data_IF_310615026250
#
_entry.id   IF_310615026250
#
_cell.length_a   1.000
_cell.length_b   1.000
_cell.length_c   1.000
_cell.angle_alpha   90.00
_cell.angle_beta   90.00
_cell.angle_gamma   90.00
#
_symmetry.space_group_name_H-M   'P 1'
#
loop_
_entity.id
_entity.type
_entity.pdbx_description
1 polymer ?
#
# COMPACT_ATOMS: atom_id res chain seq x y z
N UNK A 1 8.09 43.72 52.17
CA UNK A 1 7.52 43.50 50.73
C UNK A 1 8.64 42.86 49.71
N UNK A 2 8.63 41.53 49.83
CA UNK A 2 9.73 40.81 48.72
C UNK A 2 8.90 41.04 47.39
N UNK A 3 9.55 41.56 45.94
CA UNK A 3 8.89 41.51 45.01
C UNK A 3 9.35 39.95 44.59
N UNK A 4 8.03 39.10 44.22
CA UNK A 4 8.66 37.94 43.51
C UNK A 4 8.13 37.82 41.94
N UNK A 5 9.63 38.19 41.68
CA UNK A 5 9.78 38.09 40.36
C UNK A 5 9.30 36.89 39.42
N UNK A 6 7.99 36.75 38.50
CA UNK A 6 7.54 36.12 37.85
C UNK A 6 8.99 35.50 36.35
N UNK A 7 9.10 34.55 36.53
CA UNK A 7 9.53 34.02 35.81
C UNK A 7 9.05 33.95 34.34
N UNK A 8 9.43 34.70 32.83
CA UNK A 8 8.33 34.51 32.03
C UNK A 8 8.71 33.57 31.30
N UNK A 9 7.86 32.22 31.27
CA UNK A 9 7.84 30.90 30.68
C UNK A 9 8.30 31.34 28.96
N UNK A 10 8.67 30.57 28.80
CA UNK A 10 9.27 30.08 27.35
C UNK A 10 7.86 30.64 25.99
N UNK A 11 8.41 31.81 25.33
CA UNK A 11 7.56 31.71 24.33
C UNK A 11 6.94 30.49 23.64
N UNK A 12 5.79 30.26 22.94
CA UNK A 12 4.98 29.58 22.08
C UNK A 12 6.20 28.95 20.91
N UNK A 13 6.52 30.04 20.52
CA UNK A 13 8.05 30.04 19.21
C UNK A 13 9.65 29.03 20.08
N UNK A 14 10.09 28.74 20.64
CA UNK A 14 10.60 28.32 21.49
C UNK A 14 10.47 26.86 21.69
N UNK A 15 9.46 26.51 21.86
CA UNK A 15 9.06 25.35 21.66
C UNK A 15 8.40 24.52 20.42
N UNK A 16 9.48 25.10 19.63
CA UNK A 16 9.47 24.39 17.95
C UNK A 16 10.27 23.65 17.66
N UNK A 17 11.49 24.12 18.93
CA UNK A 17 12.72 23.76 17.96
C UNK A 17 13.21 23.20 18.76
N UNK A 18 14.01 21.92 18.93
CA UNK A 18 14.59 20.69 19.67
C UNK A 18 15.92 20.69 19.42
N UNK A 19 16.99 21.80 19.69
CA UNK A 19 17.67 22.17 19.48
C UNK A 19 19.44 20.73 19.91
N UNK A 20 18.78 20.09 20.54
CA UNK A 20 20.18 19.31 21.42
C UNK A 20 20.46 17.77 20.64
N UNK A 21 19.34 17.77 19.69
CA UNK A 21 19.08 16.67 18.55
C UNK A 21 20.92 16.30 18.05
N UNK A 22 21.06 17.33 17.25
CA UNK A 22 22.58 17.11 16.44
C UNK A 22 23.71 17.31 17.85
N UNK A 23 23.76 17.79 18.86
CA UNK A 23 24.20 17.29 20.27
C UNK A 23 24.52 15.72 20.36
N UNK A 24 23.64 14.64 20.15
CA UNK A 24 24.01 13.64 20.13
C UNK A 24 25.14 13.08 18.99
N UNK A 25 25.49 12.02 19.79
CA UNK A 25 26.48 11.13 18.93
C UNK A 25 26.10 10.94 17.49
N UNK A 26 26.80 10.61 16.62
CA UNK A 26 26.06 10.14 14.83
C UNK A 26 25.44 9.00 15.22
N UNK A 27 25.91 8.04 16.00
CA UNK A 27 25.43 6.58 16.35
C UNK A 27 24.09 6.34 17.00
N UNK A 28 23.67 7.07 18.14
CA UNK A 28 22.67 7.90 18.58
C UNK A 28 21.94 8.43 17.68
N UNK A 29 21.79 9.25 16.86
CA UNK A 29 21.42 9.91 16.06
C UNK A 29 20.66 9.06 15.25
N UNK A 30 21.35 8.40 14.64
CA UNK A 30 21.07 7.31 13.43
C UNK A 30 20.10 6.42 13.97
N UNK A 31 20.25 5.56 15.24
CA UNK A 31 19.24 5.09 16.17
C UNK A 31 17.99 5.16 16.14
N UNK A 32 18.08 6.65 16.74
CA UNK A 32 16.58 7.40 16.60
C UNK A 32 15.82 7.39 15.65
N UNK A 33 16.56 7.79 13.70
CA UNK A 33 15.64 7.46 12.66
C UNK A 33 15.56 6.64 13.09
N UNK A 34 15.89 5.47 12.82
CA UNK A 34 15.92 4.01 12.56
C UNK A 34 14.54 3.53 13.23
N UNK A 35 14.07 4.36 14.82
CA UNK A 35 13.38 3.87 15.33
C UNK A 35 12.43 4.78 15.08
N UNK A 36 12.36 6.00 13.80
CA UNK A 36 11.31 6.95 13.55
C UNK A 36 10.77 6.62 12.09
N UNK A 37 11.35 5.00 11.51
CA UNK A 37 10.94 4.89 10.21
C UNK A 37 9.35 4.51 10.36
N UNK A 38 8.68 4.59 10.06
CA UNK A 38 7.02 4.42 10.12
C UNK A 38 6.88 2.81 10.75
N UNK A 39 5.65 2.28 11.42
CA UNK A 39 5.10 0.67 11.23
C UNK A 39 5.12 1.02 9.70
N UNK A 40 5.27 -0.53 9.38
CA UNK A 40 4.16 -0.92 8.06
C UNK A 40 2.77 -0.42 7.58
N UNK A 41 2.71 0.26 6.23
CA UNK A 41 1.20 0.97 6.06
C UNK A 41 0.46 0.17 5.01
N UNK A 42 -0.73 0.68 5.12
CA UNK A 42 -1.82 -0.13 4.02
C UNK A 42 -1.74 1.08 2.99
N UNK A 43 -1.56 1.51 1.54
CA UNK A 43 -1.24 2.39 0.81
C UNK A 43 -2.46 1.89 0.38
N UNK A 44 -3.33 2.33 -0.22
CA UNK A 44 -4.82 2.85 -0.43
C UNK A 44 -4.33 3.65 -2.01
N UNK A 45 -3.83 2.55 -3.13
CA UNK A 45 -3.87 3.06 -4.43
C UNK A 45 -5.21 3.68 -5.76
N UNK A 46 -5.18 4.59 -6.54
CA UNK A 46 -5.99 5.11 -7.31
C UNK A 46 -5.20 5.39 -8.30
N UNK A 47 -6.13 5.21 -10.00
CA UNK A 47 -6.08 5.87 -11.40
C UNK A 47 -6.67 6.85 -11.22
N UNK A 48 -6.09 8.32 -11.36
CA UNK A 48 -6.44 9.49 -11.65
C UNK A 48 -6.78 9.65 -13.13
N UNK A 49 -8.14 10.43 -13.40
CA UNK A 49 -8.55 10.58 -14.74
C UNK A 49 -9.02 11.74 -14.71
N UNK A 50 -8.98 12.83 -15.85
CA UNK A 50 -9.54 13.97 -15.74
C UNK A 50 -10.41 13.95 -17.20
N UNK A 51 -11.77 14.39 -17.38
CA UNK A 51 -12.56 14.66 -18.27
C UNK A 51 -11.82 15.92 -19.34
N UNK A 52 -11.20 15.26 -20.01
CA UNK A 52 -10.73 16.86 -21.48
C UNK A 52 -11.96 17.87 -21.67
N UNK A 53 -11.57 18.78 -22.08
CA UNK A 53 -12.85 19.99 -22.38
C UNK A 53 -12.90 19.15 -23.80
N UNK A 54 -12.54 18.10 -24.65
CA UNK A 54 -12.82 17.63 -25.72
C UNK A 54 -13.82 16.16 -25.34
N UNK A 55 -13.62 15.55 -23.95
CA UNK A 55 -14.71 14.92 -23.99
C UNK A 55 -14.03 13.42 -23.67
N UNK A 56 -12.53 13.37 -23.83
CA UNK A 56 -11.81 12.21 -23.86
C UNK A 56 -11.44 11.95 -22.57
N UNK A 57 -11.26 10.90 -22.10
CA UNK A 57 -10.52 10.44 -20.78
C UNK A 57 -8.88 10.75 -21.04
N UNK A 58 -8.30 11.27 -19.86
CA UNK A 58 -6.84 10.89 -19.89
C UNK A 58 -6.36 10.47 -18.66
N UNK A 59 -5.98 9.47 -18.70
CA UNK A 59 -5.28 8.80 -17.89
C UNK A 59 -3.92 9.71 -17.25
N UNK A 60 -3.67 9.76 -15.92
CA UNK A 60 -2.81 10.54 -15.40
C UNK A 60 -1.77 9.91 -14.23
N UNK A 61 -2.08 8.45 -14.38
CA UNK A 61 -1.12 7.81 -13.35
C UNK A 61 -2.14 7.14 -12.32
N UNK A 62 -1.04 6.20 -11.48
CA UNK A 62 -1.33 5.80 -10.61
C UNK A 62 -0.95 7.20 -9.28
N UNK A 63 -1.75 6.68 -7.83
CA UNK A 63 -1.78 7.84 -7.03
C UNK A 63 -1.64 6.91 -5.76
N UNK A 64 -1.08 7.69 -4.69
CA UNK A 64 -2.04 7.03 -3.36
C UNK A 64 -2.72 7.76 -2.99
N UNK A 65 -4.11 7.66 -2.65
CA UNK A 65 -5.52 8.06 -2.37
C UNK A 65 -4.84 8.19 -0.41
N UNK A 66 -5.20 7.36 0.35
CA UNK A 66 -4.49 7.36 1.68
C UNK A 66 -3.73 6.28 1.83
N UNK A 67 -3.30 6.50 3.16
CA UNK A 67 -2.45 5.78 3.79
C UNK A 67 -2.80 5.02 5.79
N UNK A 68 -3.07 4.13 5.96
CA UNK A 68 -2.97 3.61 7.47
C UNK A 68 -2.03 2.65 7.59
N UNK A 69 -2.18 2.71 9.31
CA UNK A 69 -1.32 2.01 9.61
C UNK A 69 -2.04 0.41 9.82
N UNK A 70 -1.50 -0.40 9.32
CA UNK A 70 -1.63 -1.42 9.47
C UNK A 70 -1.98 -2.19 11.01
N UNK A 71 -1.38 -1.62 11.92
CA UNK A 71 -1.79 -2.02 13.20
C UNK A 71 -2.28 -0.42 13.82
N UNK A 72 -3.58 -0.73 14.71
CA UNK A 72 -4.56 0.51 15.28
C UNK A 72 -5.39 0.94 14.03
N UNK A 73 -4.91 0.72 12.84
CA UNK A 73 -5.49 1.22 11.56
C UNK A 73 -5.91 3.19 11.43
N UNK A 74 -5.13 3.54 11.99
CA UNK A 74 -4.89 4.68 12.39
C UNK A 74 -4.61 5.81 10.86
N UNK A 75 -4.85 6.87 10.22
CA UNK A 75 -4.88 7.12 9.23
C UNK A 75 -3.37 7.87 9.37
N UNK A 76 -2.90 7.89 8.14
CA UNK A 76 -1.87 8.10 8.43
C UNK A 76 -0.73 8.93 6.65
N UNK A 77 0.12 9.65 7.17
CA UNK A 77 0.60 10.49 5.79
C UNK A 77 1.08 9.44 5.09
N UNK A 78 0.44 9.48 3.20
CA UNK A 78 1.06 8.70 1.99
C UNK A 78 2.57 8.83 1.66
N UNK A 79 3.34 10.40 2.37
CA UNK A 79 4.44 10.20 2.12
C UNK A 79 5.23 10.27 3.49
N UNK A 80 6.00 9.00 3.67
CA UNK A 80 6.82 8.75 5.39
C UNK A 80 7.33 10.45 5.81
N UNK A 81 6.72 10.34 7.35
CA UNK A 81 7.49 11.66 7.86
C UNK A 81 9.01 11.78 7.87
N UNK A 82 9.82 10.37 8.25
CA UNK A 82 10.95 10.75 8.22
C UNK A 82 12.03 10.78 6.69
N UNK A 83 11.16 11.30 5.73
CA UNK A 83 11.48 11.41 4.54
C UNK A 83 11.39 13.25 4.47
N UNK A 84 10.83 13.94 5.68
CA UNK A 84 10.50 15.23 5.46
C UNK A 84 11.34 15.94 6.52
N UNK A 85 11.57 15.33 7.61
CA UNK A 85 12.59 15.36 8.53
C UNK A 85 13.24 16.86 8.42
N UNK A 86 14.77 15.85 7.84
CA UNK A 86 15.65 16.76 7.41
C UNK A 86 16.72 15.59 6.50
N UNK A 87 18.05 16.28 6.10
CA UNK A 87 18.68 15.64 5.16
C UNK A 87 18.90 13.91 5.84
N UNK A 88 19.19 14.25 6.91
CA UNK A 88 20.00 13.07 7.65
C UNK A 88 18.91 11.60 7.82
N UNK A 89 17.46 12.36 8.40
CA UNK A 89 16.23 11.38 8.78
C UNK A 89 16.27 10.80 6.96
N UNK A 90 16.21 11.73 6.00
CA UNK A 90 15.59 11.45 4.73
C UNK A 90 16.86 10.48 4.12
N UNK A 91 17.73 10.23 4.33
CA UNK A 91 19.05 9.35 4.19
C UNK A 91 18.65 8.26 4.40
N UNK A 92 18.54 7.76 5.63
CA UNK A 92 17.86 6.49 6.62
C UNK A 92 16.42 6.25 5.86
N UNK A 93 15.62 7.11 5.86
CA UNK A 93 14.46 6.71 4.94
C UNK A 93 14.56 6.11 3.95
N UNK A 94 15.35 6.79 2.95
CA UNK A 94 15.83 6.48 1.78
C UNK A 94 16.20 4.90 1.32
N UNK A 95 16.96 4.42 2.24
CA UNK A 95 16.98 3.02 2.79
C UNK A 95 16.60 1.72 2.44
N UNK A 96 15.10 2.04 2.90
CA UNK A 96 13.39 1.19 2.20
C UNK A 96 12.93 1.87 1.49
N UNK A 97 12.62 3.49 1.87
CA UNK A 97 11.58 3.94 1.12
C UNK A 97 12.36 4.20 -0.27
N UNK A 98 11.48 3.60 -1.68
CA UNK A 98 11.51 4.19 -3.06
C UNK A 98 10.34 4.61 -3.80
N UNK A 99 10.85 6.13 -4.35
CA UNK A 99 9.84 6.60 -4.88
C UNK A 99 9.14 5.77 -6.18
N UNK A 100 7.60 4.85 -6.34
CA UNK A 100 7.34 3.83 -6.91
C UNK A 100 5.98 5.12 -7.62
N UNK A 101 5.41 4.22 -8.52
CA UNK A 101 4.48 3.89 -9.54
C UNK A 101 4.71 5.02 -10.70
N UNK A 102 6.11 5.11 -11.05
CA UNK A 102 6.18 5.98 -12.37
C UNK A 102 5.94 4.67 -13.51
N UNK A 103 5.54 5.57 -14.67
CA UNK A 103 5.46 5.01 -15.99
C UNK A 103 5.96 5.62 -16.98
N UNK A 104 6.04 4.70 -17.94
CA UNK A 104 6.71 5.53 -19.13
C UNK A 104 6.96 7.04 -19.36
N UNK A 105 5.17 7.84 -19.45
CA UNK A 105 5.53 9.19 -19.64
C UNK A 105 5.44 9.44 -18.10
N UNK A 106 5.75 9.58 -17.22
CA UNK A 106 5.69 9.58 -15.37
C UNK A 106 6.65 9.30 -14.44
N UNK A 107 6.89 10.24 -13.48
CA UNK A 107 7.77 10.30 -12.63
C UNK A 107 6.79 9.59 -11.32
N UNK A 108 7.80 8.89 -10.56
CA UNK A 108 6.61 7.91 -9.34
C UNK A 108 6.28 9.26 -8.52
N UNK A 109 4.98 8.91 -7.92
CA UNK A 109 4.41 10.00 -7.23
C UNK A 109 4.25 9.64 -5.57
N UNK A 110 4.50 8.36 -5.12
CA UNK A 110 4.30 7.67 -4.05
C UNK A 110 5.78 6.93 -3.49
N UNK A 111 6.00 7.16 -2.03
CA UNK A 111 7.19 6.72 -1.55
C UNK A 111 6.83 5.05 -0.93
N UNK A 112 7.18 3.97 -1.36
CA UNK A 112 6.76 2.50 -0.84
C UNK A 112 7.96 1.88 -0.18
N UNK A 113 7.88 1.34 0.76
CA UNK A 113 8.83 0.62 1.27
C UNK A 113 7.90 -1.11 0.80
N UNK A 114 8.76 -1.67 -0.42
CA UNK A 114 7.87 -2.63 -0.54
C UNK A 114 7.97 -4.01 0.21
N UNK A 115 9.20 -4.34 0.94
CA UNK A 115 9.42 -5.26 1.70
C UNK A 115 8.06 -5.24 2.96
N UNK A 116 7.76 -3.74 3.26
CA UNK A 116 6.91 -3.95 4.52
C UNK A 116 5.52 -3.57 4.37
N UNK A 117 5.38 -2.19 3.03
CA UNK A 117 4.19 -1.65 2.99
C UNK A 117 2.96 -3.16 2.64
N UNK A 118 2.02 -2.64 2.18
CA UNK A 118 0.43 -3.36 1.23
C UNK A 118 0.09 -2.38 0.04
N UNK A 119 0.26 -2.70 -0.66
CA UNK A 119 -0.43 -2.22 -1.86
C UNK A 119 -2.46 -2.43 -1.87
N UNK A 120 -2.89 -1.70 -1.57
CA UNK A 120 -4.28 -1.94 -1.37
C UNK A 120 -5.04 -0.99 -2.86
N UNK A 121 -5.58 -1.87 -3.37
CA UNK A 121 -6.55 -1.54 -4.91
C UNK A 121 -7.82 -1.36 -4.27
N UNK A 122 -8.64 -0.58 -4.14
CA UNK A 122 -9.78 0.33 -3.56
C UNK A 122 -10.78 0.28 -4.89
N UNK A 123 -11.89 -0.11 -4.74
CA UNK A 123 -12.59 -0.28 -6.18
C UNK A 123 -12.14 -0.94 -7.29
N UNK A 124 -11.24 -2.10 -6.61
CA UNK A 124 -10.84 -2.66 -8.28
C UNK A 124 -11.60 -3.89 -8.49
N UNK A 125 -11.87 -3.69 -9.70
CA UNK A 125 -12.62 -4.47 -10.35
C UNK A 125 -11.57 -5.18 -10.94
N UNK A 126 -11.73 -6.40 -11.94
CA UNK A 126 -10.06 -7.07 -12.61
C UNK A 126 -9.97 -5.99 -14.20
N UNK A 127 -10.25 -4.62 -14.48
CA UNK A 127 -10.11 -3.72 -15.31
C UNK A 127 -8.91 -3.03 -14.26
N UNK A 128 -8.93 -2.75 -13.17
CA UNK A 128 -7.96 -1.98 -12.46
C UNK A 128 -6.44 -2.96 -12.09
N UNK A 129 -6.52 -4.24 -11.88
CA UNK A 129 -5.20 -4.86 -12.41
C UNK A 129 -4.70 -5.02 -13.39
N UNK A 130 -5.83 -5.58 -14.71
CA UNK A 130 -5.07 -5.27 -15.64
C UNK A 130 -4.43 -3.67 -16.21
N UNK A 131 -4.85 -2.46 -15.69
CA UNK A 131 -4.05 -1.05 -15.98
C UNK A 131 -3.03 -1.43 -15.34
N UNK A 132 -3.18 -1.60 -14.10
CA UNK A 132 -2.17 -1.49 -13.42
C UNK A 132 -0.38 -2.12 -13.70
N UNK A 133 -1.34 -3.12 -13.89
CA UNK A 133 -0.12 -4.20 -14.84
C UNK A 133 1.10 -4.00 -16.09
N UNK A 134 0.09 -2.74 -16.84
CA UNK A 134 0.67 -2.26 -18.00
C UNK A 134 -0.42 -2.01 -18.97
N UNK A 135 -1.81 -2.83 -18.86
CA UNK A 135 -2.31 -2.97 -19.93
C UNK A 135 -2.59 -1.76 -21.11
N UNK A 136 -2.93 -0.55 -20.98
CA UNK A 136 -3.12 0.58 -22.32
C UNK A 136 -2.12 1.30 -22.16
N UNK A 137 -1.06 0.83 -22.11
CA UNK A 137 0.24 1.65 -21.33
C UNK A 137 0.30 1.82 -20.38
N UNK A 138 -0.53 1.56 -19.41
CA UNK A 138 -0.83 2.88 -18.27
C UNK A 138 -0.34 2.07 -17.02
N UNK A 139 0.39 0.78 -16.86
CA UNK A 139 1.05 0.06 -15.61
C UNK A 139 1.82 1.02 -14.79
N UNK A 140 2.35 0.42 -13.80
CA UNK A 140 3.40 1.03 -12.89
C UNK A 140 4.20 0.14 -13.53
N UNK A 141 5.84 0.88 -13.62
CA UNK A 141 7.05 0.16 -13.47
C UNK A 141 7.57 -1.09 -12.75
N UNK A 142 6.81 -1.14 -11.11
CA UNK A 142 7.59 -1.37 -10.21
C UNK A 142 6.42 -2.81 -10.12
N UNK A 143 5.97 -3.38 -11.36
CA UNK A 143 5.00 -4.80 -10.46
C UNK A 143 5.58 -5.72 -10.18
N UNK A 144 7.30 -6.14 -10.24
CA UNK A 144 7.93 -6.88 -10.03
C UNK A 144 8.73 -6.64 -8.49
N UNK A 145 8.31 -5.52 -8.14
CA UNK A 145 8.56 -5.28 -6.62
C UNK A 145 7.53 -5.22 -5.86
N UNK A 146 6.39 -5.62 -5.87
CA UNK A 146 5.68 -5.79 -4.93
C UNK A 146 4.97 -7.07 -4.41
N UNK A 147 5.32 -6.89 -3.21
CA UNK A 147 5.50 -8.10 -2.43
C UNK A 147 4.24 -8.45 -1.60
N UNK A 148 3.30 -7.64 -1.10
CA UNK A 148 1.92 -7.49 -0.59
C UNK A 148 0.66 -6.68 -1.73
N UNK A 149 -0.14 -7.19 -1.99
CA UNK A 149 -1.07 -6.58 -2.37
C UNK A 149 -2.39 -7.29 -2.02
N UNK A 150 -3.20 -6.53 -1.94
CA UNK A 150 -4.93 -6.67 -1.09
C UNK A 150 -5.79 -5.74 -2.37
N UNK A 151 -6.39 -6.76 -2.51
CA UNK A 151 -7.95 -6.40 -3.46
C UNK A 151 -9.44 -6.06 -2.39
N UNK A 152 -9.91 -4.90 -2.36
CA UNK A 152 -10.83 -4.70 -2.18
C UNK A 152 -11.95 -5.25 -3.10
N UNK A 153 -12.48 -6.44 -3.38
CA UNK A 153 -13.39 -6.81 -4.19
C UNK A 153 -14.83 -6.43 -3.96
N UNK A 154 -15.69 -5.48 -5.09
CA UNK A 154 -16.73 -5.42 -4.84
C UNK A 154 -17.65 -6.67 -5.51
N UNK A 155 -18.94 -7.39 -4.89
CA UNK A 155 -19.19 -8.59 -5.67
C UNK A 155 -19.84 -8.12 -7.01
N UNK A 156 -20.47 -7.15 -7.28
CA UNK A 156 -20.81 -6.84 -8.67
C UNK A 156 -19.64 -6.66 -10.00
N UNK A 157 -18.44 -7.15 -9.85
CA UNK A 157 -17.32 -6.81 -10.31
C UNK A 157 -16.70 -8.34 -9.96
N UNK A 158 -17.33 -9.57 -9.17
CA UNK A 158 -16.52 -11.20 -9.01
C UNK A 158 -17.42 -11.72 -9.44
N UNK A 159 -16.38 -12.50 -10.06
CA UNK A 159 -16.69 -13.90 -10.49
C UNK A 159 -15.45 -14.73 -10.24
N UNK A 160 -15.89 -15.53 -9.52
CA UNK A 160 -14.75 -16.54 -9.18
C UNK A 160 -13.88 -17.35 -9.83
N UNK A 161 -14.96 -17.53 -10.93
CA UNK A 161 -14.47 -18.32 -11.91
C UNK A 161 -13.87 -17.81 -13.38
N UNK A 162 -13.87 -16.30 -13.26
CA UNK A 162 -13.11 -14.88 -14.14
C UNK A 162 -12.11 -13.87 -13.38
N UNK A 163 -11.48 -14.77 -12.24
CA UNK A 163 -10.29 -13.95 -11.82
C UNK A 163 -9.45 -13.79 -11.94
N UNK A 164 -9.02 -12.12 -11.83
CA UNK A 164 -7.79 -11.99 -13.25
C UNK A 164 -6.38 -12.75 -12.90
N UNK A 165 -6.44 -14.11 -12.59
CA UNK A 165 -5.09 -14.60 -12.74
C UNK A 165 -4.06 -14.26 -13.34
N UNK A 166 -4.14 -14.43 -14.47
CA UNK A 166 -2.81 -13.64 -15.55
C UNK A 166 -2.41 -12.43 -15.24
N UNK A 167 -3.32 -11.38 -14.64
CA UNK A 167 -2.75 -9.92 -14.44
C UNK A 167 -1.81 -10.43 -13.24
N UNK A 168 -2.32 -11.39 -11.82
CA UNK A 168 -1.64 -11.46 -10.68
C UNK A 168 -0.38 -12.16 -10.73
N UNK A 169 -0.69 -12.70 -11.58
CA UNK A 169 0.61 -13.46 -12.20
C UNK A 169 1.95 -12.57 -12.57
N UNK A 170 1.66 -11.33 -13.46
CA UNK A 170 2.73 -10.72 -13.56
C UNK A 170 3.50 -10.23 -12.22
N UNK A 171 3.05 -10.42 -10.72
CA UNK A 171 3.66 -9.37 -10.32
C UNK A 171 4.40 -10.92 -9.60
N UNK A 172 5.92 -11.03 -10.20
CA UNK A 172 6.63 -12.10 -10.13
C UNK A 172 7.36 -12.29 -8.73
N UNK A 173 7.53 -10.38 -7.92
CA UNK A 173 8.02 -10.66 -6.73
C UNK A 173 6.66 -11.27 -5.66
N UNK A 174 5.52 -11.21 -5.81
CA UNK A 174 4.44 -11.07 -4.99
C UNK A 174 4.63 -12.23 -3.86
N UNK A 175 4.42 -12.30 -2.46
CA UNK A 175 4.51 -12.97 -1.68
C UNK A 175 3.16 -13.31 -0.66
N UNK A 176 2.54 -12.26 -0.92
CA UNK A 176 0.81 -12.47 -0.05
C UNK A 176 0.11 -11.67 -1.52
N UNK A 177 -1.20 -11.99 -1.49
CA UNK A 177 -2.46 -11.89 -2.06
C UNK A 177 -3.80 -11.94 -1.08
N UNK A 178 -3.98 -10.92 -0.59
CA UNK A 178 -5.32 -10.87 0.15
C UNK A 178 -6.22 -10.26 -0.53
N UNK A 179 -7.58 -10.79 -0.53
CA UNK A 179 -8.86 -10.69 -0.85
C UNK A 179 -9.60 -10.24 -0.15
N UNK A 180 -10.15 -8.85 -0.30
CA UNK A 180 -11.29 -8.39 1.03
C UNK A 180 -12.19 -8.30 0.32
N UNK A 181 -13.23 -9.26 0.82
CA UNK A 181 -14.83 -9.22 0.02
C UNK A 181 -15.92 -8.69 1.03
N UNK A 182 -16.07 -7.77 0.77
CA UNK A 182 -17.38 -6.75 1.32
C UNK A 182 -18.91 -6.95 0.81
N UNK A 183 -19.42 -8.18 1.11
CA UNK A 183 -20.56 -8.57 1.47
C UNK A 183 -21.48 -10.04 1.73
N UNK A 184 -22.79 -10.24 2.39
CA UNK A 184 -22.94 -11.17 2.99
C UNK A 184 -23.11 -12.24 2.16
N UNK A 185 -22.62 -12.49 0.76
CA UNK A 185 -23.36 -13.35 -0.37
C UNK A 185 -22.20 -14.49 -0.67
N UNK A 186 -20.84 -14.38 -0.24
CA UNK A 186 -19.70 -15.47 -0.58
C UNK A 186 -20.52 -16.85 0.03
N UNK A 187 -20.87 -17.77 -0.64
CA UNK A 187 -21.30 -19.00 -0.08
C UNK A 187 -19.51 -19.69 0.20
N UNK A 188 -19.28 -21.12 1.02
CA UNK A 188 -18.32 -21.44 1.40
C UNK A 188 -18.18 -22.55 -0.81
N UNK A 189 -19.27 -22.50 -1.29
CA UNK A 189 -19.39 -22.78 -2.81
C UNK A 189 -18.42 -21.84 -3.11
N UNK A 190 -18.33 -20.80 -3.61
CA UNK A 190 -17.38 -19.97 -4.26
C UNK A 190 -16.33 -19.98 -3.46
N UNK A 191 -15.90 -20.11 -2.78
CA UNK A 191 -14.59 -20.19 -2.18
C UNK A 191 -13.79 -21.95 -2.50
N UNK A 192 -14.67 -22.81 -2.74
CA UNK A 192 -14.51 -24.02 -3.60
C UNK A 192 -13.93 -23.96 -5.23
N UNK A 193 -15.05 -23.03 -5.69
CA UNK A 193 -14.61 -22.44 -7.09
C UNK A 193 -13.63 -21.78 -7.15
N UNK A 194 -13.43 -20.86 -6.31
CA UNK A 194 -11.87 -20.24 -6.28
C UNK A 194 -11.03 -20.89 -6.33
N UNK A 195 -10.71 -22.11 -5.28
CA UNK A 195 -9.59 -22.80 -5.15
C UNK A 195 -9.25 -23.77 -6.02
N UNK A 196 -10.48 -24.19 -6.95
CA UNK A 196 -10.45 -25.23 -7.74
C UNK A 196 -9.91 -24.32 -9.29
N UNK A 197 -10.68 -23.58 -9.59
CA UNK A 197 -10.13 -22.55 -10.60
C UNK A 197 -8.41 -21.72 -10.49
N UNK A 198 -7.83 -21.58 -9.30
CA UNK A 198 -6.64 -21.35 -8.78
C UNK A 198 -5.52 -22.71 -9.32
N UNK A 199 -6.27 -23.99 -8.73
CA UNK A 199 -5.53 -25.52 -8.73
C UNK A 199 -5.43 -25.66 -10.14
N UNK A 200 -6.20 -25.36 -11.12
CA UNK A 200 -5.96 -25.39 -12.59
C UNK A 200 -5.21 -23.96 -12.98
N UNK A 201 -5.25 -23.05 -13.00
CA UNK A 201 -4.41 -22.51 -13.25
C UNK A 201 -3.04 -22.65 -12.61
N UNK A 202 -2.96 -22.73 -11.88
CA UNK A 202 -1.16 -22.80 -11.02
C UNK A 202 -0.99 -24.44 -11.36
N UNK A 203 -1.57 -25.23 -12.14
CA UNK A 203 -1.22 -26.69 -13.06
C UNK A 203 -0.75 -26.49 -14.24
N UNK A 204 -1.49 -25.53 -14.71
CA UNK A 204 -1.57 -24.30 -16.50
C UNK A 204 0.21 -23.86 -16.49
N UNK A 205 0.31 -22.93 -15.40
CA UNK A 205 1.61 -22.41 -15.05
C UNK A 205 2.67 -22.62 -13.86
N UNK A 206 3.25 -23.57 -13.98
CA UNK A 206 4.45 -24.84 -13.28
C UNK A 206 5.40 -23.46 -13.16
N UNK A 207 6.05 -22.47 -13.88
CA UNK A 207 6.62 -21.47 -13.52
C UNK A 207 6.14 -20.55 -12.55
N UNK A 208 4.77 -20.17 -12.43
CA UNK A 208 4.24 -19.29 -11.21
C UNK A 208 4.64 -19.41 -9.84
N UNK A 209 5.31 -18.93 -9.48
CA UNK A 209 5.59 -19.09 -8.19
C UNK A 209 4.57 -18.28 -7.22
N UNK A 210 3.30 -19.26 -6.38
CA UNK A 210 1.81 -19.26 -5.93
C UNK A 210 2.61 -18.47 -4.66
N UNK A 211 1.88 -17.20 -4.51
CA UNK A 211 1.90 -16.51 -3.08
C UNK A 211 1.13 -17.05 -1.93
N UNK A 212 1.04 -16.70 -1.05
CA UNK A 212 0.61 -16.74 0.42
C UNK A 212 -0.70 -15.83 -0.12
N UNK A 213 -2.34 -16.88 -0.36
CA UNK A 213 -3.43 -16.47 -0.84
C UNK A 213 -4.01 -16.48 0.50
N UNK A 214 -4.65 -15.03 1.12
CA UNK A 214 -6.16 -14.95 1.95
C UNK A 214 -6.89 -14.23 1.49
N UNK A 215 -8.21 -14.57 2.09
CA UNK A 215 -9.79 -14.41 1.86
C UNK A 215 -10.33 -13.62 2.87
N UNK A 216 -10.71 -12.18 3.21
CA UNK A 216 -11.16 -11.81 4.47
C UNK A 216 -12.50 -12.35 4.35
N UNK A 217 -13.46 -12.98 4.68
CA UNK A 217 -15.04 -13.04 5.29
C UNK A 217 -15.46 -11.93 6.04
N UNK A 218 -15.98 -10.87 6.13
CA UNK A 218 -16.71 -10.39 6.56
C UNK A 218 -18.39 -10.39 6.48
N UNK A 219 -18.64 -11.57 7.33
CA UNK A 219 -20.15 -12.18 7.76
C UNK A 219 -20.57 -11.53 8.75
N UNK A 220 -21.89 -11.52 8.90
CA UNK A 220 -22.35 -11.07 10.80
C UNK A 220 -22.06 -12.40 11.20
N UNK A 221 -21.28 -12.08 12.54
CA UNK A 221 -21.15 -13.27 12.97
C UNK A 221 -19.72 -14.16 12.85
N UNK A 222 -19.02 -14.55 11.53
CA UNK A 222 -17.89 -14.75 11.14
C UNK A 222 -17.06 -13.89 10.34
N UNK A 223 -15.87 -13.45 11.32
CA UNK A 223 -15.18 -12.37 10.68
C UNK A 223 -14.11 -13.65 10.66
N UNK A 224 -13.50 -13.78 9.69
CA UNK A 224 -11.87 -14.46 9.59
C UNK A 224 -11.39 -14.59 8.31
N UNK A 225 -9.69 -14.30 8.67
CA UNK A 225 -9.02 -14.92 7.09
C UNK A 225 -9.30 -16.33 6.90
N UNK A 226 -8.99 -16.79 5.77
CA UNK A 226 -9.05 -17.82 5.45
C UNK A 226 -8.06 -18.28 4.37
N UNK A 227 -7.07 -19.22 4.43
CA UNK A 227 -5.91 -19.28 3.51
C UNK A 227 -6.27 -20.26 2.28
N UNK A 228 -6.00 -20.00 1.09
CA UNK A 228 -6.15 -20.67 0.19
C UNK A 228 -4.97 -21.58 0.18
N UNK A 229 -4.48 -22.92 0.79
CA UNK A 229 -3.63 -23.52 0.30
C UNK A 229 -4.12 -24.16 -0.99
N UNK A 230 -3.11 -24.27 -1.51
CA UNK A 230 -2.98 -25.53 -2.63
C UNK A 230 -2.42 -27.07 -2.21
#
# INVERSE_FOLDING_TARGET
MECISQSSGPSPAQLTTFSRFSELPTELRLKIWHHCIPAPRDLHIKSKNYQSITGRFSFRGWFVDSASLIIGGDDTSAIPSILHVNSEAREVGLTGYELAFGSYHRAGTAYVDFERDNLNLTQAGSNCVFMLVGGRFEGINDVEKVRNLEFRVQLHFWDSNDFCWDNVMQFTGLRRLSLKIYENFIDEDEISSLKMALEDFARRHTEWKLPDIRIWFDKPGVKKWVTLGL
#
